data_IF_867827791403
#
_entry.id   IF_867827791403
#
_cell.length_a   1.000
_cell.length_b   1.000
_cell.length_c   1.000
_cell.angle_alpha   90.00
_cell.angle_beta   90.00
_cell.angle_gamma   90.00
#
_symmetry.space_group_name_H-M   'P 1'
#
loop_
_entity.id
_entity.type
_entity.pdbx_description
1 polymer ?
#
# COMPACT_ATOMS: atom_id res chain seq x y z
N UNK A 1 -13.77 -25.37 36.01
CA UNK A 1 -12.53 -24.96 35.19
C UNK A 1 -12.30 -25.54 34.14
N UNK A 2 -12.67 -26.92 34.07
CA UNK A 2 -12.60 -27.39 32.25
C UNK A 2 -13.91 -26.10 31.53
N UNK A 3 -15.16 -26.41 31.95
CA UNK A 3 -16.58 -25.56 31.00
C UNK A 3 -16.02 -24.10 31.39
N UNK A 4 -15.31 -23.49 31.98
CA UNK A 4 -14.78 -21.80 32.13
C UNK A 4 -13.80 -21.44 30.31
N UNK A 5 -12.64 -22.30 30.98
CA UNK A 5 -11.56 -22.80 29.34
C UNK A 5 -12.40 -23.34 28.54
N UNK A 6 -13.31 -23.70 28.17
CA UNK A 6 -14.37 -24.15 27.23
C UNK A 6 -15.50 -23.17 26.01
N UNK A 7 -15.68 -22.21 27.43
CA UNK A 7 -16.45 -21.17 27.18
C UNK A 7 -15.43 -19.11 26.46
N UNK A 8 -13.98 -19.74 26.97
CA UNK A 8 -13.24 -18.41 26.63
C UNK A 8 -12.53 -18.91 25.49
N UNK A 9 -12.72 -20.16 25.08
CA UNK A 9 -12.16 -20.36 23.79
C UNK A 9 -13.30 -20.34 22.51
N UNK A 10 -14.25 -20.66 22.99
CA UNK A 10 -15.31 -20.13 21.98
C UNK A 10 -15.84 -18.75 21.42
N UNK A 11 -15.36 -18.07 23.05
CA UNK A 11 -15.65 -16.33 22.51
C UNK A 11 -14.71 -15.61 21.59
N UNK A 12 -13.41 -16.38 21.98
CA UNK A 12 -11.92 -16.19 20.87
C UNK A 12 -11.89 -16.41 19.73
N UNK A 13 -12.34 -17.59 19.39
CA UNK A 13 -12.77 -17.63 18.16
C UNK A 13 -13.70 -16.87 17.31
N UNK A 14 -15.08 -16.53 18.30
CA UNK A 14 -15.85 -16.39 17.45
C UNK A 14 -15.58 -14.32 17.19
N UNK A 15 -14.72 -14.22 18.22
CA UNK A 15 -14.51 -12.54 17.57
C UNK A 15 -13.36 -12.46 17.08
N UNK A 16 -12.71 -14.07 16.62
CA UNK A 16 -12.01 -13.98 15.42
C UNK A 16 -12.98 -14.39 13.62
N UNK A 17 -13.47 -15.01 14.12
CA UNK A 17 -14.29 -15.24 12.83
C UNK A 17 -15.29 -13.76 12.25
N UNK A 18 -15.69 -13.14 13.66
CA UNK A 18 -16.13 -11.53 12.98
C UNK A 18 -15.55 -10.48 12.74
N UNK A 19 -14.19 -10.53 13.43
CA UNK A 19 -12.85 -9.66 12.61
C UNK A 19 -12.32 -10.40 11.21
N UNK A 20 -12.39 -11.28 10.60
CA UNK A 20 -12.08 -11.58 9.65
C UNK A 20 -12.88 -11.09 8.08
N UNK A 21 -12.06 -9.97 7.62
CA UNK A 21 -12.67 -9.31 6.19
C UNK A 21 -12.69 -10.26 5.04
N UNK A 22 -12.05 -11.27 5.13
CA UNK A 22 -12.03 -12.00 3.99
C UNK A 22 -12.30 -13.68 4.27
N UNK A 23 -12.06 -14.12 2.82
CA UNK A 23 -12.30 -15.91 3.09
C UNK A 23 -11.29 -16.59 4.26
N UNK A 24 -11.74 -17.16 5.08
CA UNK A 24 -10.42 -17.71 5.79
C UNK A 24 -11.22 -19.04 6.27
N UNK A 25 -9.90 -20.06 7.04
CA UNK A 25 -10.33 -21.24 7.67
C UNK A 25 -10.32 -21.42 9.02
N UNK A 26 -10.75 -21.65 9.34
CA UNK A 26 -10.61 -22.12 11.28
C UNK A 26 -10.82 -23.68 11.73
N UNK A 27 -9.64 -24.06 12.32
CA UNK A 27 -9.65 -25.13 12.54
C UNK A 27 -10.65 -25.39 13.79
N UNK A 28 -11.54 -26.74 14.07
CA UNK A 28 -12.09 -27.02 15.24
C UNK A 28 -12.01 -28.39 16.01
N UNK A 29 -10.66 -28.62 15.69
CA UNK A 29 -9.69 -29.70 16.79
C UNK A 29 -10.10 -29.39 17.87
N UNK A 30 -10.73 -30.55 18.80
CA UNK A 30 -10.42 -30.16 20.55
C UNK A 30 -11.55 -29.02 20.80
N UNK A 31 -12.78 -28.53 19.93
CA UNK A 31 -13.87 -28.17 19.79
C UNK A 31 -15.13 -29.12 20.40
N UNK A 32 -15.63 -29.09 21.27
CA UNK A 32 -16.81 -29.45 22.13
C UNK A 32 -18.53 -29.06 21.87
N UNK A 33 -19.52 -29.84 21.88
CA UNK A 33 -20.65 -29.23 21.19
C UNK A 33 -21.17 -28.17 21.95
N UNK A 34 -20.93 -27.72 23.43
CA UNK A 34 -21.55 -26.63 23.68
C UNK A 34 -20.50 -25.73 23.28
N UNK A 35 -19.26 -25.52 23.26
CA UNK A 35 -18.63 -24.47 22.66
C UNK A 35 -18.61 -24.28 21.37
N UNK A 36 -19.12 -25.26 20.36
CA UNK A 36 -19.32 -24.89 18.97
C UNK A 36 -20.86 -24.22 19.05
N UNK A 37 -21.75 -24.35 19.78
CA UNK A 37 -23.01 -24.03 19.69
C UNK A 37 -22.86 -22.10 20.21
N UNK A 38 -22.03 -22.39 21.11
CA UNK A 38 -21.89 -20.68 21.73
C UNK A 38 -20.82 -20.00 20.67
N UNK A 39 -20.23 -20.49 20.29
CA UNK A 39 -19.21 -19.53 18.72
C UNK A 39 -20.16 -19.35 17.80
N UNK A 40 -21.06 -20.04 17.49
CA UNK A 40 -21.59 -19.97 16.11
C UNK A 40 -23.04 -18.65 16.85
N UNK A 41 -23.31 -18.67 18.05
CA UNK A 41 -24.66 -18.03 18.69
C UNK A 41 -23.64 -16.79 18.20
N UNK A 42 -22.18 -16.74 18.94
CA UNK A 42 -21.56 -15.14 19.31
C UNK A 42 -21.30 -14.57 18.24
N UNK A 43 -20.59 -15.33 17.05
CA UNK A 43 -20.39 -14.85 15.62
C UNK A 43 -21.34 -14.66 14.66
N UNK A 44 -22.36 -15.41 14.62
CA UNK A 44 -23.68 -15.10 13.27
C UNK A 44 -24.58 -14.90 13.41
N UNK A 45 -25.00 -15.07 15.12
CA UNK A 45 -26.53 -14.25 15.42
C UNK A 45 -26.99 -12.99 14.79
N UNK A 46 -25.39 -12.20 14.86
CA UNK A 46 -25.42 -10.71 14.18
C UNK A 46 -25.45 -10.55 12.73
N UNK A 47 -25.56 -10.14 11.68
CA UNK A 47 -24.82 -9.87 10.73
C UNK A 47 -23.63 -9.20 11.07
N UNK A 48 -22.69 -9.85 10.05
CA UNK A 48 -21.19 -9.29 9.93
C UNK A 48 -21.26 -8.13 9.37
N UNK A 49 -20.45 -6.99 9.96
CA UNK A 49 -20.27 -5.59 9.38
C UNK A 49 -19.21 -5.42 7.84
N UNK A 50 -19.53 -6.48 6.70
CA UNK A 50 -18.60 -6.58 5.72
C UNK A 50 -19.34 -6.07 4.34
N UNK A 51 -18.05 -5.51 3.53
CA UNK A 51 -18.85 -4.68 2.21
C UNK A 51 -18.75 -5.84 1.52
N UNK A 52 -18.41 -7.01 1.35
CA UNK A 52 -18.69 -8.08 0.50
C UNK A 52 -18.55 -9.39 0.88
N UNK A 53 -19.67 -10.63 0.28
CA UNK A 53 -19.59 -11.63 0.79
C UNK A 53 -18.33 -12.47 0.73
N UNK A 54 -17.89 -13.50 1.88
CA UNK A 54 -17.00 -13.89 2.17
C UNK A 54 -17.37 -15.50 2.64
N UNK A 55 -16.14 -16.41 2.66
CA UNK A 55 -16.37 -17.41 2.64
C UNK A 55 -16.18 -18.42 4.08
N UNK A 56 -16.23 -18.66 4.70
CA UNK A 56 -15.58 -18.54 6.67
C UNK A 56 -15.70 -20.03 6.71
N UNK A 57 -14.52 -20.82 6.29
CA UNK A 57 -14.62 -22.41 6.42
C UNK A 57 -13.69 -22.68 7.26
N UNK A 58 -14.68 -23.83 8.14
CA UNK A 58 -14.53 -24.62 9.56
C UNK A 58 -14.05 -25.95 9.21
N UNK A 59 -13.14 -26.06 9.41
CA UNK A 59 -12.56 -27.94 9.49
C UNK A 59 -13.03 -28.68 10.48
N UNK A 60 -13.79 -29.25 10.53
CA UNK A 60 -15.20 -29.95 10.95
C UNK A 60 -14.42 -31.37 11.61
N UNK A 61 -13.70 -32.30 10.47
CA UNK A 61 -12.71 -33.53 10.36
C UNK A 61 -11.78 -33.39 9.77
N UNK A 62 -10.90 -34.59 9.70
CA UNK A 62 -10.20 -35.16 8.64
C UNK A 62 -10.16 -36.88 8.83
N UNK A 63 -9.84 -37.34 7.80
CA UNK A 63 -9.43 -38.74 7.67
C UNK A 63 -8.18 -39.26 7.31
N UNK A 64 -7.77 -40.12 7.58
CA UNK A 64 -6.44 -41.02 7.79
C UNK A 64 -5.04 -40.37 7.97
N UNK A 65 -5.20 -39.41 7.22
CA UNK A 65 -4.03 -38.65 6.97
C UNK A 65 -3.87 -37.58 8.17
N UNK A 66 -4.62 -37.00 8.81
CA UNK A 66 -4.80 -35.85 9.54
C UNK A 66 -5.02 -36.10 11.14
N UNK A 67 -3.55 -35.65 11.20
CA UNK A 67 -3.33 -36.16 12.71
C UNK A 67 -4.17 -35.09 14.03
N UNK A 68 -4.99 -34.36 13.60
CA UNK A 68 -5.95 -33.66 14.26
C UNK A 68 -7.21 -34.42 14.96
N UNK A 69 -7.98 -34.00 16.04
CA UNK A 69 -8.64 -34.87 16.84
C UNK A 69 -9.84 -34.11 16.61
N UNK A 70 -10.48 -34.78 16.08
CA UNK A 70 -12.23 -34.01 15.96
C UNK A 70 -13.17 -34.95 16.59
N UNK A 71 -14.01 -34.32 17.12
CA UNK A 71 -15.65 -34.68 17.73
C UNK A 71 -16.00 -35.55 16.37
N UNK A 72 -16.61 -36.78 16.72
CA UNK A 72 -17.50 -37.42 15.77
C UNK A 72 -18.77 -36.72 15.16
N UNK A 73 -19.29 -35.74 16.30
CA UNK A 73 -21.03 -35.24 16.16
C UNK A 73 -20.17 -33.70 15.55
N UNK A 74 -19.21 -33.13 15.44
CA UNK A 74 -19.00 -31.95 15.04
C UNK A 74 -19.83 -31.36 14.00
N UNK A 75 -19.94 -32.30 12.90
CA UNK A 75 -20.17 -31.42 11.38
C UNK A 75 -21.91 -31.42 11.76
N UNK A 76 -22.28 -32.64 12.50
CA UNK A 76 -24.02 -32.24 13.42
C UNK A 76 -24.03 -31.17 14.13
N UNK A 77 -23.37 -30.79 14.93
CA UNK A 77 -23.36 -29.66 15.96
C UNK A 77 -23.48 -28.41 15.10
N UNK A 78 -22.11 -28.03 14.37
CA UNK A 78 -22.05 -26.68 13.66
C UNK A 78 -23.18 -26.67 12.84
N UNK A 79 -23.76 -27.73 12.12
CA UNK A 79 -24.90 -27.07 10.99
C UNK A 79 -25.83 -26.89 11.97
N UNK A 80 -26.57 -28.09 12.88
CA UNK A 80 -27.73 -27.81 13.58
C UNK A 80 -27.57 -26.19 14.32
N UNK A 81 -26.29 -25.89 15.16
CA UNK A 81 -26.22 -24.70 15.50
C UNK A 81 -26.45 -23.32 14.69
N UNK A 82 -25.95 -23.26 13.33
CA UNK A 82 -26.17 -22.54 12.44
C UNK A 82 -27.38 -22.54 11.76
N UNK A 83 -28.75 -23.79 11.68
CA UNK A 83 -30.08 -23.87 11.49
C UNK A 83 -30.38 -23.54 12.25
N UNK A 84 -30.12 -23.62 13.77
CA UNK A 84 -31.08 -23.07 15.26
C UNK A 84 -30.89 -21.26 14.95
N UNK A 85 -30.25 -20.82 14.22
CA UNK A 85 -30.22 -19.38 14.29
C UNK A 85 -30.75 -18.28 12.69
N UNK A 86 -30.88 -19.85 11.92
CA UNK A 86 -31.78 -19.19 10.92
C UNK A 86 -31.04 -19.58 9.64
N UNK A 87 -29.69 -20.26 9.65
CA UNK A 87 -29.01 -20.02 8.56
C UNK A 87 -29.58 -21.55 7.76
N UNK A 88 -29.53 -21.74 6.19
CA UNK A 88 -29.77 -22.94 5.31
C UNK A 88 -28.67 -24.04 4.63
N UNK A 89 -29.19 -24.96 4.76
CA UNK A 89 -27.87 -25.38 4.25
C UNK A 89 -28.19 -25.51 2.31
N UNK A 90 -27.32 -25.00 1.48
CA UNK A 90 -27.61 -25.08 0.35
C UNK A 90 -25.75 -25.22 -0.36
N UNK A 91 -25.94 -26.36 -0.96
CA UNK A 91 -24.90 -27.19 -1.57
C UNK A 91 -24.12 -26.19 -2.81
N UNK A 92 -25.17 -25.72 -3.39
CA UNK A 92 -24.36 -24.51 -4.36
C UNK A 92 -24.06 -23.20 -3.92
N UNK A 93 -24.01 -23.53 -2.78
CA UNK A 93 -23.39 -21.57 -2.01
C UNK A 93 -22.50 -21.24 -2.87
N UNK A 94 -22.01 -19.90 -3.08
CA UNK A 94 -20.79 -19.06 -3.68
C UNK A 94 -20.66 -18.23 -3.19
N UNK A 95 -19.50 -17.35 -3.63
CA UNK A 95 -19.22 -15.74 -2.86
C UNK A 95 -20.04 -14.88 -3.60
N UNK A 96 -21.46 -14.95 -3.78
CA UNK A 96 -22.51 -14.19 -4.28
C UNK A 96 -23.53 -13.83 -2.91
N UNK A 97 -23.93 -12.62 -2.59
CA UNK A 97 -24.74 -11.90 -1.91
C UNK A 97 -25.90 -12.45 -1.69
N UNK A 98 -26.34 -13.22 -2.61
CA UNK A 98 -27.75 -14.27 -2.33
C UNK A 98 -27.78 -15.49 -2.37
N UNK A 99 -26.06 -16.18 -1.47
CA UNK A 99 -26.20 -17.03 -0.27
C UNK A 99 -25.83 -16.40 0.87
N UNK A 100 -25.76 -15.25 1.46
CA UNK A 100 -25.72 -14.76 2.38
C UNK A 100 -26.53 -15.42 3.55
N UNK A 101 -26.43 -16.23 4.65
CA UNK A 101 -27.14 -17.04 5.77
C UNK A 101 -27.12 -18.28 5.57
N UNK A 102 -26.23 -19.01 4.08
CA UNK A 102 -26.23 -20.28 4.04
C UNK A 102 -25.24 -20.80 4.23
N UNK A 103 -24.78 -22.44 4.62
CA UNK A 103 -23.94 -23.02 4.68
C UNK A 103 -23.57 -24.19 3.47
N UNK A 104 -22.23 -24.94 3.77
CA UNK A 104 -22.66 -26.30 3.00
C UNK A 104 -21.39 -26.97 3.40
N UNK A 105 -21.61 -28.04 3.27
CA UNK A 105 -20.33 -29.27 3.82
C UNK A 105 -19.71 -29.27 2.15
N UNK A 106 -18.74 -29.84 2.77
CA UNK A 106 -17.87 -29.90 1.81
C UNK A 106 -16.52 -31.64 2.43
N UNK A 107 -16.10 -32.30 1.88
CA UNK A 107 -15.43 -33.56 2.10
C UNK A 107 -14.11 -33.21 0.74
N UNK A 108 -13.18 -32.50 0.95
CA UNK A 108 -12.13 -32.37 0.10
C UNK A 108 -10.89 -33.76 0.39
N UNK A 109 -11.18 -34.64 -0.76
CA UNK A 109 -10.50 -36.01 -0.69
C UNK A 109 -9.22 -36.41 -1.37
N UNK A 110 -9.02 -34.90 -1.62
CA UNK A 110 -7.72 -34.48 -1.98
C UNK A 110 -6.76 -33.98 -0.83
N UNK A 111 -7.34 -33.43 0.36
CA UNK A 111 -6.43 -32.75 1.48
C UNK A 111 -6.90 -34.19 2.67
N UNK A 112 -7.94 -34.82 2.53
CA UNK A 112 -8.73 -35.88 4.02
C UNK A 112 -9.21 -34.65 4.40
N UNK A 113 -9.58 -33.62 4.12
CA UNK A 113 -10.15 -32.47 5.76
C UNK A 113 -11.86 -32.78 5.07
N UNK A 114 -12.48 -32.49 5.72
CA UNK A 114 -14.27 -32.35 5.97
C UNK A 114 -14.33 -30.76 6.31
N UNK A 115 -14.66 -29.82 5.61
CA UNK A 115 -15.00 -28.57 5.74
C UNK A 115 -16.65 -28.17 6.05
N UNK A 116 -17.30 -27.58 6.87
CA UNK A 116 -18.37 -26.48 6.28
C UNK A 116 -18.01 -24.95 6.27
N UNK A 117 -18.16 -24.72 5.00
CA UNK A 117 -18.55 -23.55 4.19
C UNK A 117 -19.48 -22.63 4.78
N UNK A 118 -19.34 -21.51 5.48
CA UNK A 118 -20.68 -21.01 5.91
C UNK A 118 -20.48 -19.57 5.35
N UNK A 119 -21.18 -18.91 4.69
CA UNK A 119 -21.66 -17.60 4.21
C UNK A 119 -22.29 -16.55 4.71
N UNK A 120 -21.57 -16.18 5.58
CA UNK A 120 -22.58 -15.00 6.59
C UNK A 120 -23.84 -13.98 6.39
N UNK A 121 -24.68 -13.77 6.55
CA UNK A 121 -25.37 -12.74 6.67
C UNK A 121 -24.61 -11.46 6.89
N UNK A 122 -24.38 -10.75 5.53
CA UNK A 122 -23.52 -9.42 5.94
C UNK A 122 -24.89 -8.20 6.03
N UNK A 123 -23.94 -7.38 6.83
CA UNK A 123 -24.66 -6.11 6.60
C UNK A 123 -23.48 -4.74 6.40
N UNK A 124 -23.70 -4.42 4.52
CA UNK A 124 -23.19 -3.37 4.06
C UNK A 124 -23.33 -1.81 4.62
N UNK A 125 -24.20 -1.90 4.97
CA UNK A 125 -24.83 -0.57 6.25
C UNK A 125 -24.02 -0.19 7.01
N UNK A 126 -24.38 -1.02 7.99
CA UNK A 126 -23.15 -1.40 9.18
C UNK A 126 -21.56 -1.47 9.01
N UNK A 127 -21.47 -2.01 7.78
CA UNK A 127 -19.69 -1.63 7.33
C UNK A 127 -19.24 -0.71 7.23
N UNK A 128 -20.33 0.48 6.32
CA UNK A 128 -20.08 1.36 5.57
C UNK A 128 -20.55 2.43 7.26
N UNK A 129 -21.28 2.07 8.67
CA UNK A 129 -21.47 3.28 9.34
C UNK A 129 -20.22 3.01 10.50
N UNK A 130 -19.32 1.61 10.46
CA UNK A 130 -18.07 1.38 11.40
C UNK A 130 -17.12 1.74 10.22
N UNK A 131 -17.16 2.22 9.27
CA UNK A 131 -15.86 2.67 8.86
C UNK A 131 -16.42 4.29 8.51
N UNK A 132 -17.55 4.91 9.01
CA UNK A 132 -17.75 6.08 9.32
C UNK A 132 -17.92 6.82 11.06
N UNK A 133 -17.89 6.11 11.95
CA UNK A 133 -18.20 5.83 13.13
C UNK A 133 -16.61 5.63 14.01
N UNK A 134 -15.98 5.13 13.19
CA UNK A 134 -14.43 5.48 13.18
C UNK A 134 -14.07 6.25 12.70
N UNK A 135 -13.84 7.87 12.90
CA UNK A 135 -12.98 8.42 12.89
C UNK A 135 -11.93 8.33 12.06
N UNK A 136 -11.02 8.26 11.38
CA UNK A 136 -10.45 7.09 10.33
C UNK A 136 -9.41 6.99 11.37
N UNK A 137 -9.36 5.58 11.83
CA UNK A 137 -8.60 4.82 12.00
C UNK A 137 -8.40 3.93 10.67
N UNK A 138 -7.29 4.91 9.92
CA UNK A 138 -7.11 4.33 9.06
C UNK A 138 -5.93 3.04 8.88
N UNK A 139 -5.99 2.33 8.99
CA UNK A 139 -4.95 0.69 8.82
C UNK A 139 -3.64 1.59 8.80
N UNK A 140 -3.12 1.97 9.61
CA UNK A 140 -1.96 2.89 9.56
C UNK A 140 -1.33 3.12 8.59
N UNK A 141 -1.98 4.36 7.38
CA UNK A 141 -2.36 4.61 6.28
C UNK A 141 -0.83 3.86 5.95
N UNK A 142 -0.74 2.92 4.59
CA UNK A 142 0.29 2.07 4.68
C UNK A 142 1.15 3.76 3.95
N UNK A 143 2.85 3.87 4.01
CA UNK A 143 3.05 5.11 4.31
C UNK A 143 3.44 4.86 2.72
N UNK A 144 3.54 6.22 1.96
CA UNK A 144 3.90 6.13 0.97
C UNK A 144 5.09 5.03 0.28
N UNK A 145 6.21 5.29 1.32
CA UNK A 145 7.25 4.51 1.19
C UNK A 145 6.65 2.77 1.51
N UNK A 146 5.82 2.22 2.05
CA UNK A 146 5.55 1.18 2.76
C UNK A 146 4.65 0.74 1.08
N UNK A 147 4.08 1.49 0.65
CA UNK A 147 3.08 1.36 -0.16
C UNK A 147 3.78 1.16 -1.92
N UNK A 148 5.21 1.90 -2.05
CA UNK A 148 6.07 1.29 -3.20
C UNK A 148 6.86 0.07 -2.65
N UNK A 149 7.29 0.23 -1.55
CA UNK A 149 8.26 -1.21 -1.27
C UNK A 149 6.96 -2.60 -1.57
N UNK A 150 5.89 -2.42 -0.57
CA UNK A 150 4.86 -3.90 -1.04
C UNK A 150 3.95 -4.25 -1.58
N UNK A 151 3.49 -3.29 -2.72
CA UNK A 151 2.78 -3.16 -3.76
C UNK A 151 3.25 -3.91 -4.84
N UNK A 152 2.16 -4.57 -5.66
CA UNK A 152 2.45 -5.91 -6.79
C UNK A 152 3.24 -4.65 -7.79
N UNK A 153 3.97 -5.29 -8.66
CA UNK A 153 4.88 -4.33 -9.84
C UNK A 153 3.57 -3.44 -10.56
N UNK A 154 2.63 -4.27 -11.09
CA UNK A 154 1.39 -3.32 -12.04
C UNK A 154 1.02 -2.66 -10.91
N UNK A 155 0.74 -2.68 -9.75
CA UNK A 155 -0.11 -1.66 -8.76
C UNK A 155 1.16 -0.33 -8.45
N UNK A 156 1.91 -0.83 -8.37
CA UNK A 156 3.07 0.04 -8.17
C UNK A 156 3.42 0.65 -9.68
N UNK A 157 3.36 0.23 -10.80
CA UNK A 157 3.22 1.54 -11.68
C UNK A 157 2.51 2.52 -12.66
N UNK A 158 1.35 1.69 -12.01
CA UNK A 158 -0.01 2.78 -12.20
C UNK A 158 0.05 4.08 -10.85
N UNK A 159 0.99 4.05 -9.48
CA UNK A 159 1.02 4.85 -8.40
C UNK A 159 2.05 5.53 -8.90
N UNK A 160 3.26 4.82 -9.30
CA UNK A 160 4.16 6.19 -9.51
C UNK A 160 3.85 6.76 -10.73
N UNK A 161 3.24 6.17 -11.37
CA UNK A 161 2.70 7.30 -12.61
C UNK A 161 1.14 8.15 -12.42
N UNK A 162 0.44 8.25 -11.27
CA UNK A 162 -0.40 8.79 -10.96
C UNK A 162 0.11 9.78 -9.98
N UNK A 163 0.81 9.22 -9.08
CA UNK A 163 1.42 10.38 -7.91
C UNK A 163 2.99 11.16 -7.67
N UNK A 164 3.86 10.52 -8.58
CA UNK A 164 5.11 10.85 -8.88
C UNK A 164 5.05 11.51 -10.84
N UNK A 165 4.73 12.46 -10.86
CA UNK A 165 4.68 13.47 -12.41
C UNK A 165 6.06 13.63 -12.89
N UNK A 166 6.34 13.85 -11.81
CA UNK A 166 8.18 14.93 -11.71
C UNK A 166 9.33 13.89 -11.85
N UNK A 167 10.37 14.15 -12.62
CA UNK A 167 11.37 13.37 -12.97
C UNK A 167 12.00 13.61 -11.74
N UNK A 168 11.88 14.65 -10.57
CA UNK A 168 12.56 14.26 -9.37
C UNK A 168 11.82 13.16 -8.23
N UNK A 169 10.49 13.67 -8.33
CA UNK A 169 9.76 12.71 -7.44
C UNK A 169 9.71 10.97 -7.85
N UNK A 170 9.85 10.91 -8.99
CA UNK A 170 10.31 9.31 -9.55
C UNK A 170 11.23 9.10 -8.67
N UNK A 171 12.45 10.09 -9.04
CA UNK A 171 14.18 9.82 -8.59
C UNK A 171 14.40 9.52 -7.02
N UNK A 172 13.44 10.31 -6.34
CA UNK A 172 13.20 9.92 -4.76
C UNK A 172 12.69 8.61 -4.91
N UNK A 173 11.69 8.51 -5.73
CA UNK A 173 11.15 6.98 -5.73
C UNK A 173 12.52 5.76 -5.61
N UNK A 174 12.85 5.86 -6.93
CA UNK A 174 14.23 5.20 -7.19
C UNK A 174 15.02 5.05 -5.89
N UNK A 175 15.33 6.51 -5.34
CA UNK A 175 16.47 6.09 -4.19
C UNK A 175 15.82 5.60 -2.80
N UNK A 176 14.73 5.97 -2.53
CA UNK A 176 13.58 4.93 -1.46
C UNK A 176 13.71 3.16 -1.66
N UNK A 177 13.52 3.07 -3.27
CA UNK A 177 13.85 1.31 -2.96
C UNK A 177 15.01 0.91 -2.88
N UNK A 178 15.77 1.56 -3.35
CA UNK A 178 17.30 1.88 -3.53
C UNK A 178 17.76 1.14 -1.49
N UNK A 179 17.20 2.14 -0.79
CA UNK A 179 17.87 2.32 0.54
C UNK A 179 16.85 1.04 1.31
N UNK A 180 15.49 0.58 0.95
CA UNK A 180 15.44 -0.62 0.87
C UNK A 180 15.92 -1.65 0.83
N UNK A 181 16.40 -2.13 -0.44
CA UNK A 181 17.32 -2.61 -1.01
C UNK A 181 18.99 -2.80 -0.25
N UNK A 182 19.03 -1.90 0.30
CA UNK A 182 20.49 -2.12 1.06
C UNK A 182 20.37 -2.19 2.75
N UNK A 183 19.49 -1.87 3.14
CA UNK A 183 18.83 -2.70 4.75
C UNK A 183 18.76 -3.94 4.43
N UNK A 184 17.69 -4.43 3.37
CA UNK A 184 17.23 -6.13 3.66
C UNK A 184 18.75 -6.67 3.22
N UNK A 185 19.26 -6.21 2.33
CA UNK A 185 21.18 -7.13 2.32
C UNK A 185 21.79 -6.69 4.14
N UNK A 186 21.67 -5.50 4.51
CA UNK A 186 22.51 -5.16 5.93
C UNK A 186 21.33 -6.45 6.81
N UNK A 187 20.35 -6.61 6.62
CA UNK A 187 19.55 -7.40 7.81
C UNK A 187 19.75 -8.87 7.34
N UNK A 188 20.02 -9.15 6.31
CA UNK A 188 20.61 -10.39 5.74
C UNK A 188 22.12 -10.88 6.32
N UNK A 189 22.53 -9.68 6.38
CA UNK A 189 23.92 -10.00 7.06
C UNK A 189 24.48 -10.12 8.57
N UNK A 190 23.10 -9.74 9.27
CA UNK A 190 23.13 -9.54 10.64
C UNK A 190 22.06 -11.07 10.87
N UNK A 191 21.79 -11.61 10.11
CA UNK A 191 20.70 -13.16 10.15
C UNK A 191 21.85 -14.18 9.74
N UNK A 192 22.81 -13.75 8.78
CA UNK A 192 24.06 -15.11 8.85
C UNK A 192 24.98 -14.89 10.16
N UNK A 193 25.23 -14.20 10.93
CA UNK A 193 26.00 -13.32 11.66
C UNK A 193 25.12 -14.55 13.18
N UNK A 194 24.18 -14.99 13.03
CA UNK A 194 23.00 -15.11 13.92
C UNK A 194 22.91 -14.01 14.48
N UNK A 195 22.54 -12.81 14.69
CA UNK A 195 22.59 -11.80 15.65
C UNK A 195 20.60 -11.69 15.31
N UNK A 196 20.00 -11.12 17.25
CA UNK A 196 18.75 -10.88 16.55
C UNK A 196 18.44 -9.81 15.71
N UNK A 197 17.06 -9.76 15.18
CA UNK A 197 16.32 -8.93 14.70
C UNK A 197 15.40 -8.53 15.27
N UNK A 198 15.32 -6.86 14.95
CA UNK A 198 14.16 -6.20 15.67
C UNK A 198 12.56 -6.51 15.05
N UNK A 199 12.00 -5.76 15.14
CA UNK A 199 10.03 -6.44 15.19
C UNK A 199 10.62 -5.82 13.32
N UNK A 200 11.22 -4.42 13.15
CA UNK A 200 10.98 -3.99 11.54
C UNK A 200 11.68 -4.66 10.53
N UNK A 201 12.97 -5.00 11.10
CA UNK A 201 14.01 -6.28 10.37
C UNK A 201 13.50 -7.13 10.06
N UNK A 202 12.61 -7.92 10.87
CA UNK A 202 11.64 -9.28 10.73
C UNK A 202 10.86 -8.95 10.26
N UNK A 203 9.92 -7.80 9.80
CA UNK A 203 8.92 -7.56 9.09
C UNK A 203 9.61 -7.36 7.26
N UNK A 204 10.59 -6.40 7.28
CA UNK A 204 11.43 -6.33 6.11
C UNK A 204 11.76 -7.71 5.45
N UNK A 205 11.91 -8.90 6.38
CA UNK A 205 12.78 -10.46 5.76
C UNK A 205 11.43 -11.39 5.37
N UNK A 206 10.06 -11.33 6.10
CA UNK A 206 9.06 -11.74 6.18
C UNK A 206 7.95 -11.27 4.77
N UNK A 207 8.21 -10.09 4.65
CA UNK A 207 6.93 -9.30 4.14
C UNK A 207 7.82 -8.89 2.13
N UNK A 208 9.58 -8.35 2.41
CA UNK A 208 9.75 -8.08 1.27
C UNK A 208 10.28 -8.95 0.23
N UNK A 209 9.34 -9.43 -0.75
CA UNK A 209 9.78 -9.48 -1.96
C UNK A 209 11.02 -8.88 -3.10
N UNK A 210 11.93 -9.58 -2.97
CA UNK A 210 13.01 -8.90 -3.01
C UNK A 210 13.26 -8.58 -4.83
N UNK A 211 12.86 -10.14 -5.56
CA UNK A 211 12.73 -10.10 -7.07
C UNK A 211 11.84 -9.42 -7.72
N UNK A 212 10.53 -8.61 -6.61
CA UNK A 212 9.52 -7.72 -7.24
C UNK A 212 10.40 -6.53 -7.06
N UNK A 213 11.12 -6.35 -6.08
CA UNK A 213 11.98 -5.15 -5.78
C UNK A 213 12.67 -4.73 -6.53
N UNK A 214 13.27 -6.00 -7.12
CA UNK A 214 14.76 -5.85 -8.28
C UNK A 214 13.75 -4.96 -9.88
N UNK A 215 12.60 -6.01 -10.14
CA UNK A 215 11.74 -5.90 -11.06
C UNK A 215 11.53 -3.81 -11.08
N UNK A 216 10.65 -3.39 -9.97
CA UNK A 216 10.50 -2.50 -10.03
C UNK A 216 11.76 -1.21 -10.10
N UNK A 217 13.08 -1.40 -9.65
CA UNK A 217 13.98 -0.82 -9.65
C UNK A 217 14.65 -0.41 -11.25
N UNK A 218 14.55 -1.38 -11.78
CA UNK A 218 14.68 -1.81 -13.35
C UNK A 218 13.71 -0.95 -14.45
N UNK A 219 12.28 -1.73 -13.79
CA UNK A 219 11.19 -0.33 -14.53
C UNK A 219 11.62 1.33 -14.07
N UNK A 220 11.65 1.71 -13.02
CA UNK A 220 11.46 2.44 -12.69
C UNK A 220 12.98 3.31 -13.01
N UNK A 221 14.27 3.39 -12.82
CA UNK A 221 15.78 3.11 -14.28
C UNK A 221 14.87 3.60 -15.46
N UNK A 222 14.45 2.85 -15.98
CA UNK A 222 14.46 2.83 -17.17
C UNK A 222 13.10 3.97 -17.57
N UNK A 223 12.39 4.26 -17.07
CA UNK A 223 11.22 5.39 -16.89
C UNK A 223 12.07 7.12 -16.80
N UNK A 224 12.97 6.82 -15.97
CA UNK A 224 13.99 7.93 -15.24
C UNK A 224 14.68 8.05 -16.63
N UNK A 225 15.39 7.25 -17.50
CA UNK A 225 16.16 7.20 -18.55
C UNK A 225 15.06 8.16 -20.10
N UNK A 226 13.86 7.41 -19.89
CA UNK A 226 12.85 7.64 -20.71
C UNK A 226 12.51 9.24 -20.61
N UNK A 227 12.47 9.55 -19.28
CA UNK A 227 11.86 10.72 -19.42
C UNK A 227 13.25 11.58 -19.72
N UNK A 228 14.33 11.69 -19.76
CA UNK A 228 15.58 12.24 -19.97
C UNK A 228 15.92 12.56 -21.60
N UNK A 229 15.46 11.33 -22.20
CA UNK A 229 15.59 10.83 -23.11
C UNK A 229 14.27 11.81 -24.31
N UNK A 230 13.21 11.81 -23.78
CA UNK A 230 11.97 12.59 -24.10
C UNK A 230 11.88 13.82 -23.58
N UNK A 231 13.01 14.60 -23.07
CA UNK A 231 12.87 15.93 -22.81
C UNK A 231 12.04 16.76 -21.98
N UNK A 232 11.50 15.53 -21.00
CA UNK A 232 10.42 15.93 -19.68
C UNK A 232 11.15 16.70 -18.60
N UNK A 233 12.45 17.50 -18.63
CA UNK A 233 13.08 17.76 -18.03
C UNK A 233 12.87 19.38 -17.51
N UNK A 234 12.06 19.64 -16.56
CA UNK A 234 12.24 20.71 -15.60
C UNK A 234 13.32 21.45 -15.62
N UNK A 235 13.46 22.90 -15.61
CA UNK A 235 15.07 23.66 -15.67
C UNK A 235 16.00 22.97 -14.35
N UNK A 236 15.48 22.61 -13.45
CA UNK A 236 16.31 22.36 -12.03
C UNK A 236 16.57 20.88 -11.92
N UNK A 237 15.89 19.81 -12.67
CA UNK A 237 15.86 18.47 -13.45
C UNK A 237 16.97 18.67 -14.26
N UNK A 238 17.03 19.26 -15.14
CA UNK A 238 17.97 19.49 -15.89
C UNK A 238 19.34 19.28 -15.37
N UNK A 239 19.07 20.50 -14.72
CA UNK A 239 20.46 20.86 -14.21
C UNK A 239 20.96 19.88 -13.27
N UNK A 240 19.87 19.10 -12.23
CA UNK A 240 20.75 17.89 -11.64
C UNK A 240 20.78 17.08 -12.21
N UNK A 241 20.68 16.42 -13.23
CA UNK A 241 20.84 15.32 -14.57
C UNK A 241 22.19 15.59 -14.47
N UNK A 242 22.30 17.11 -14.98
CA UNK A 242 23.87 17.27 -15.89
C UNK A 242 24.46 17.43 -14.73
N UNK A 243 24.57 17.95 -13.73
CA UNK A 243 25.47 17.46 -12.21
C UNK A 243 25.65 15.75 -11.98
N UNK A 244 24.85 15.51 -11.91
CA UNK A 244 24.86 13.74 -12.19
C UNK A 244 26.02 13.46 -13.13
N UNK A 245 25.33 13.20 -14.37
CA UNK A 245 26.47 12.87 -15.53
C UNK A 245 27.70 13.37 -15.56
N UNK A 246 27.84 14.82 -15.05
CA UNK A 246 29.28 15.26 -15.15
C UNK A 246 29.90 14.72 -13.65
N UNK A 247 29.64 14.21 -12.51
CA UNK A 247 29.77 13.69 -11.83
C UNK A 247 30.95 12.48 -12.09
N UNK A 248 29.47 11.79 -12.28
CA UNK A 248 30.29 10.07 -13.09
C UNK A 248 31.23 10.02 -14.66
N UNK A 249 31.54 11.71 -15.24
CA UNK A 249 32.26 11.38 -16.03
C UNK A 249 33.80 11.70 -14.97
N UNK A 250 33.97 12.68 -14.25
CA UNK A 250 35.18 13.08 -13.42
C UNK A 250 35.58 11.62 -13.04
N UNK A 251 34.66 10.67 -12.70
CA UNK A 251 34.99 8.94 -11.80
C UNK A 251 35.40 8.20 -12.56
N UNK A 252 34.98 8.18 -13.88
CA UNK A 252 35.77 7.58 -15.09
C UNK A 252 36.89 8.41 -15.80
N UNK A 253 37.01 9.37 -15.53
CA UNK A 253 38.38 9.75 -16.00
C UNK A 253 38.94 9.51 -14.61
N UNK A 254 38.97 9.17 -13.36
CA UNK A 254 39.87 9.00 -12.84
C UNK A 254 40.08 7.74 -12.94
N UNK A 255 39.06 6.69 -13.21
CA UNK A 255 39.17 4.82 -13.13
C UNK A 255 40.04 5.27 -14.38
N UNK A 256 40.15 5.76 -15.54
CA UNK A 256 40.97 5.79 -16.94
C UNK A 256 42.48 6.03 -16.35
N UNK A 257 43.06 7.25 -15.69
CA UNK A 257 43.81 7.33 -15.08
C UNK A 257 44.67 6.61 -14.32
N UNK A 258 43.95 5.48 -13.30
CA UNK A 258 44.73 4.87 -12.74
C UNK A 258 44.80 3.51 -13.59
N UNK A 259 43.84 2.81 -14.60
CA UNK A 259 43.85 2.02 -15.15
C UNK A 259 45.53 2.31 -16.53
N UNK A 260 45.80 3.12 -16.68
CA UNK A 260 46.40 3.90 -17.43
C UNK A 260 48.39 3.48 -16.32
N UNK A 261 48.02 4.27 -15.33
CA UNK A 261 48.90 3.98 -14.02
C UNK A 261 49.27 2.69 -14.06
N UNK A 262 48.38 1.66 -13.91
CA UNK A 262 48.55 0.46 -13.92
C UNK A 262 48.72 -0.51 -15.04
N UNK A 263 48.64 0.08 -16.40
CA UNK A 263 49.23 -0.09 -17.42
C UNK A 263 48.08 -1.63 -18.23
N UNK A 264 46.94 -1.08 -17.61
CA UNK A 264 45.86 -2.51 -17.77
C UNK A 264 44.98 -1.62 -19.27
N UNK A 265 45.91 -2.18 -20.04
CA UNK A 265 45.70 -0.93 -21.11
C UNK A 265 43.78 -1.41 -21.95
N UNK A 266 43.67 -2.39 -21.56
CA UNK A 266 41.89 -3.17 -22.25
C UNK A 266 41.05 -2.80 -20.94
N UNK A 267 41.65 -2.28 -20.06
CA UNK A 267 40.40 -1.36 -18.72
C UNK A 267 40.33 -0.41 -19.37
N UNK A 268 41.32 0.14 -19.84
CA UNK A 268 41.43 1.71 -19.90
C UNK A 268 40.31 1.91 -21.11
N UNK A 269 40.57 1.54 -22.11
CA UNK A 269 40.29 0.74 -23.63
C UNK A 269 38.76 1.58 -23.21
N UNK A 270 38.21 0.28 -22.49
CA UNK A 270 37.21 0.37 -22.30
C UNK A 270 35.89 1.49 -21.62
N UNK A 271 36.90 1.99 -20.56
CA UNK A 271 36.21 3.15 -20.04
C UNK A 271 36.28 4.45 -20.57
N UNK A 272 37.41 4.30 -21.55
CA UNK A 272 37.31 5.84 -22.59
C UNK A 272 35.99 5.31 -23.39
N UNK A 273 35.28 3.71 -24.03
CA UNK A 273 34.36 4.24 -24.69
C UNK A 273 33.23 4.78 -23.66
N UNK A 274 32.92 4.06 -22.92
CA UNK A 274 31.92 4.44 -21.72
C UNK A 274 32.20 6.81 -21.50
N UNK A 275 33.25 6.63 -21.24
CA UNK A 275 33.35 8.53 -21.44
C UNK A 275 32.93 8.74 -22.26
N UNK A 276 33.17 8.64 -23.76
CA UNK A 276 32.48 8.89 -25.08
C UNK A 276 30.99 9.32 -25.41
N UNK A 277 30.83 7.95 -24.47
CA UNK A 277 28.99 8.00 -24.34
C UNK A 277 28.40 8.78 -23.59
N UNK A 278 29.39 9.12 -22.16
CA UNK A 278 28.76 10.03 -21.31
C UNK A 278 28.97 11.44 -22.01
N UNK A 279 29.95 11.75 -22.48
CA UNK A 279 30.05 13.17 -23.09
C UNK A 279 28.68 13.52 -23.89
N UNK A 280 28.40 12.76 -24.85
CA UNK A 280 27.54 12.38 -25.61
C UNK A 280 25.85 12.35 -24.83
N UNK A 281 25.52 11.68 -24.10
CA UNK A 281 24.71 12.11 -23.21
C UNK A 281 24.35 13.43 -22.52
N UNK A 282 25.55 13.71 -22.14
CA UNK A 282 25.75 15.22 -21.41
C UNK A 282 25.07 16.47 -23.00
N UNK A 283 26.09 16.47 -23.93
CA UNK A 283 25.64 17.07 -24.70
C UNK A 283 23.95 17.12 -25.39
N UNK A 284 23.16 15.82 -25.22
CA UNK A 284 21.96 15.44 -25.71
C UNK A 284 21.45 16.34 -24.85
N UNK A 285 21.04 16.09 -23.55
CA UNK A 285 20.64 16.60 -22.34
C UNK A 285 20.84 18.01 -22.31
N UNK A 286 22.06 18.58 -22.20
CA UNK A 286 22.20 20.30 -22.25
C UNK A 286 21.59 21.18 -23.79
N UNK A 287 21.23 20.09 -24.96
CA UNK A 287 20.45 20.41 -25.95
C UNK A 287 18.86 20.89 -25.84
N UNK A 288 18.64 19.86 -24.84
CA UNK A 288 16.80 19.84 -24.81
C UNK A 288 16.52 20.66 -23.74
N UNK A 289 15.24 21.33 -24.36
CA UNK A 289 14.63 22.44 -24.05
C UNK A 289 14.17 22.30 -22.61
N UNK A 290 14.22 23.13 -21.46
CA UNK A 290 13.40 22.79 -20.33
C UNK A 290 11.72 22.46 -20.63
N UNK A 291 11.33 21.35 -20.04
CA UNK A 291 9.29 21.03 -20.03
C UNK A 291 8.78 22.07 -18.69
N UNK A 292 7.70 22.75 -19.26
CA UNK A 292 7.08 23.40 -18.25
C UNK A 292 6.04 22.57 -17.61
N UNK A 293 5.99 22.10 -16.36
CA UNK A 293 4.92 20.94 -15.71
C UNK A 293 3.82 21.90 -15.33
N UNK A 294 2.71 22.14 -15.72
CA UNK A 294 1.45 22.77 -15.19
C UNK A 294 0.91 22.35 -13.81
N UNK A 295 0.94 22.55 -12.59
CA UNK A 295 0.32 22.39 -11.62
C UNK A 295 -1.55 22.31 -12.55
N UNK A 296 -2.25 21.13 -11.45
CA UNK A 296 -3.61 21.21 -11.78
C UNK A 296 -4.73 22.06 -11.90
N UNK A 297 -3.89 23.07 -10.80
CA UNK A 297 -5.05 23.96 -10.39
C UNK A 297 -4.52 25.56 -11.17
N UNK A 298 -3.25 25.42 -11.89
CA UNK A 298 -2.20 26.63 -11.96
C UNK A 298 -3.29 27.93 -12.46
N UNK A 299 -4.26 27.77 -13.05
CA UNK A 299 -4.74 29.05 -13.24
C UNK A 299 -5.46 29.68 -12.63
N UNK A 300 -6.29 28.59 -11.74
CA UNK A 300 -6.77 29.12 -10.01
C UNK A 300 -5.71 29.42 -9.22
N UNK A 301 -4.84 28.72 -8.73
CA UNK A 301 -3.88 29.12 -8.13
C UNK A 301 -3.68 30.68 -8.51
N UNK A 302 -3.21 31.25 -9.65
CA UNK A 302 -2.46 31.78 -10.30
C UNK A 302 -3.45 33.11 -9.60
N UNK A 303 -4.74 33.21 -9.80
CA UNK A 303 -5.58 33.77 -9.78
C UNK A 303 -6.35 34.14 -8.55
N UNK A 304 -6.17 33.29 -7.67
CA UNK A 304 -6.38 33.08 -6.11
C UNK A 304 -5.30 34.17 -5.55
N UNK A 305 -3.94 33.84 -5.96
CA UNK A 305 -2.72 34.68 -5.61
C UNK A 305 -2.48 35.93 -5.86
N UNK A 306 -3.06 36.27 -6.98
CA UNK A 306 -3.31 37.75 -7.74
C UNK A 306 -4.83 38.79 -6.58
N UNK A 307 -5.83 37.51 -6.06
CA UNK A 307 -6.62 38.21 -5.34
C UNK A 307 -6.45 38.55 -3.97
N UNK A 308 -5.66 37.19 -3.36
CA UNK A 308 -4.65 37.43 -2.23
C UNK A 308 -4.51 38.82 -1.89
N UNK A 309 -3.13 38.94 -3.07
CA UNK A 309 -2.34 40.64 -3.23
C UNK A 309 -3.18 41.46 -2.75
N UNK A 310 -4.06 41.39 -4.01
CA UNK A 310 -5.35 42.42 -3.65
C UNK A 310 -5.55 43.05 -2.61
N UNK A 311 -6.26 42.10 -2.08
CA UNK A 311 -6.80 42.11 -0.43
C UNK A 311 -5.83 42.15 0.62
N UNK A 312 -4.62 41.90 0.47
CA UNK A 312 -3.71 42.21 1.06
C UNK A 312 -3.23 43.85 1.20
N UNK A 313 -3.23 44.29 -0.12
CA UNK A 313 -2.95 45.89 -0.26
C UNK A 313 -4.41 46.62 0.17
N UNK A 314 -5.68 46.05 0.15
CA UNK A 314 -6.73 46.49 1.02
C UNK A 314 -6.78 46.38 2.51
N UNK A 315 -6.51 45.34 3.07
CA UNK A 315 -5.84 45.30 4.51
C UNK A 315 -4.82 46.12 5.14
N UNK A 316 -4.17 46.99 4.22
CA UNK A 316 -2.86 48.07 4.57
C UNK A 316 -3.68 49.23 4.64
N UNK A 317 -4.88 49.19 3.84
CA UNK A 317 -5.83 50.20 3.16
C UNK A 317 -6.66 50.80 4.49
N UNK A 318 -7.04 49.42 4.96
CA UNK A 318 -8.25 49.38 6.11
C UNK A 318 -7.64 49.68 7.50
N UNK A 319 -6.34 49.65 7.86
CA UNK A 319 -5.88 50.22 8.78
C UNK A 319 -5.59 51.44 8.92
N UNK A 320 -5.58 52.34 8.13
CA UNK A 320 -5.26 53.96 7.96
C UNK A 320 -6.98 54.38 7.25
N UNK A 321 -7.67 54.26 6.92
CA UNK A 321 -8.95 54.51 6.26
C UNK A 321 -10.24 53.44 6.52
N UNK A 322 -10.97 54.27 6.98
CA UNK A 322 -12.83 53.76 7.08
C UNK A 322 -13.29 53.34 5.62
N UNK A 323 -13.44 51.71 4.97
CA UNK A 323 -13.56 51.30 4.08
C UNK A 323 -14.97 51.08 3.83
N UNK A 324 -15.61 51.09 2.58
CA UNK A 324 -16.65 50.77 2.62
C UNK A 324 -17.25 49.31 2.82
N UNK A 325 -18.58 49.48 3.39
CA UNK A 325 -19.04 48.12 3.52
C UNK A 325 -18.91 46.92 1.83
N UNK A 326 -18.56 47.51 0.96
CA UNK A 326 -18.41 46.03 0.32
C UNK A 326 -16.64 45.52 0.21
N UNK A 327 -16.22 46.08 0.75
CA UNK A 327 -14.66 46.19 0.49
C UNK A 327 -14.21 45.06 1.96
N UNK A 328 -15.41 45.65 3.07
CA UNK A 328 -14.52 44.26 4.55
C UNK A 328 -15.24 43.64 4.09
N UNK A 329 -16.37 42.86 3.09
CA UNK A 329 -17.29 41.78 2.85
C UNK A 329 -15.98 41.30 2.47
N UNK A 330 -15.17 41.54 1.52
CA UNK A 330 -13.90 41.20 0.37
C UNK A 330 -12.91 40.40 1.48
N UNK A 331 -12.14 41.64 2.29
CA UNK A 331 -11.80 41.37 3.36
C UNK A 331 -11.69 40.01 4.30
N UNK A 332 -13.16 39.89 4.77
CA UNK A 332 -13.76 38.65 5.20
C UNK A 332 -13.52 37.53 4.17
N UNK A 333 -13.58 37.32 2.97
CA UNK A 333 -13.65 35.87 2.40
C UNK A 333 -12.12 36.16 2.38
N UNK A 334 -11.00 36.10 2.55
CA UNK A 334 -9.38 35.92 2.54
C UNK A 334 -8.94 35.02 3.44
N UNK A 335 -9.58 34.49 4.35
CA UNK A 335 -9.11 33.47 5.22
C UNK A 335 -9.71 31.95 4.30
N UNK A 336 -10.67 31.83 4.07
CA UNK A 336 -11.16 31.29 2.94
C UNK A 336 -10.80 31.25 1.70
N UNK A 337 -10.31 32.37 0.96
CA UNK A 337 -9.48 32.12 0.22
C UNK A 337 -7.63 31.70 0.16
N UNK A 338 -7.32 31.75 1.30
CA UNK A 338 -6.16 31.51 1.65
C UNK A 338 -6.32 29.48 2.24
N UNK A 339 -7.68 29.16 2.63
CA UNK A 339 -7.36 27.66 2.84
C UNK A 339 -7.92 27.15 1.61
N UNK A 340 -8.58 27.74 0.67
CA UNK A 340 -8.78 26.81 -0.53
C UNK A 340 -7.41 27.19 -1.44
N UNK A 341 -6.59 27.88 -1.33
CA UNK A 341 -5.35 28.17 -2.38
C UNK A 341 -4.68 26.81 -1.84
N UNK A 342 -4.69 26.38 -0.18
CA UNK A 342 -3.82 25.52 0.64
C UNK A 342 -4.03 24.11 0.02
N UNK A 343 -5.35 23.85 0.05
CA UNK A 343 -5.91 22.77 -0.80
C UNK A 343 -5.64 22.63 -2.11
N UNK A 344 -5.65 23.32 -2.90
CA UNK A 344 -5.25 23.47 -4.35
C UNK A 344 -4.12 23.12 -4.81
N UNK A 345 -3.05 23.45 -3.51
CA UNK A 345 -1.66 23.31 -3.58
C UNK A 345 -1.27 21.56 -3.18
N UNK A 346 -1.65 21.70 -1.99
CA UNK A 346 -1.78 19.64 -1.52
C UNK A 346 -2.24 18.89 -2.36
N UNK A 347 -3.46 19.24 -2.93
CA UNK A 347 -3.97 18.42 -4.57
C UNK A 347 -3.27 18.15 -5.47
N UNK A 348 -2.27 19.24 -5.65
CA UNK A 348 -1.49 19.32 -6.97
C UNK A 348 -0.22 18.90 -6.48
N UNK A 349 0.36 19.27 -4.97
CA UNK A 349 1.63 18.12 -4.85
C UNK A 349 1.32 16.64 -4.76
N UNK A 350 2.06 16.21 -6.11
CA UNK A 350 2.55 14.45 -5.64
C UNK A 350 2.98 13.92 -4.36
N UNK A 351 3.17 13.46 -4.33
CA UNK A 351 3.86 12.06 -3.34
C UNK A 351 5.38 12.80 -3.23
#
# INVERSE_FOLDING_TARGET
TASAMSEETAKKLAMEVRQSKESEQFDLAGYGPSSVAKMVQDAFVNPLPLGSMVRLSFVVGGGKKVRQKYNDGLVRELTSALSGIGFSEDKGAALALECAGQFKYQHDTSKDLMFVHVFPRVDPAAAAALAAGDGPSVPDAMSPTQLLLFSEPLVFQRMVAAKTPSFAQRRRVLDVLKAAKADYASVETKLSAMEALDAREQQLIDELDTEALDAKLKWLAKELDGMVTAGQLNKEEKAMVLEQLHSKLEAVELQIATADSEAKEKRAAKLREGHAELVARIDTVSGLKPAHRAAKFEKEMVAARKQLLELDKLEVRSKKEILPLSEIERLNKRPKMKADLQTMEEDSAGW
#
